data_IF_429688722026
#
_entry.id   IF_429688722026
#
_cell.length_a   1.000
_cell.length_b   1.000
_cell.length_c   1.000
_cell.angle_alpha   90.00
_cell.angle_beta   90.00
_cell.angle_gamma   90.00
#
_symmetry.space_group_name_H-M   'P 1'
#
loop_
_entity.id
_entity.type
_entity.pdbx_description
1 polymer ?
#
# COMPACT_ATOMS: atom_id res chain seq x y z
N UNK A 1 14.44 -3.63 -88.93
CA UNK A 1 15.60 -4.15 -88.82
C UNK A 1 15.68 -3.87 -87.31
N UNK A 2 15.23 -5.07 -85.89
CA UNK A 2 15.99 -4.77 -84.54
C UNK A 2 17.40 -3.80 -84.10
N UNK A 3 16.70 -2.93 -83.54
CA UNK A 3 17.43 -3.26 -81.89
C UNK A 3 17.32 -2.32 -80.93
N UNK A 4 16.47 -2.40 -79.84
CA UNK A 4 16.91 -2.63 -78.65
C UNK A 4 16.86 -1.73 -77.46
N UNK A 5 16.13 -1.23 -76.85
CA UNK A 5 16.19 -0.67 -75.36
C UNK A 5 16.69 0.33 -75.13
N UNK A 6 16.22 1.94 -74.51
CA UNK A 6 16.21 1.84 -73.13
C UNK A 6 15.05 2.79 -72.86
N UNK A 7 14.30 2.38 -71.83
CA UNK A 7 13.49 3.14 -70.86
C UNK A 7 13.66 4.17 -70.25
N UNK A 8 13.85 5.13 -70.05
CA UNK A 8 14.70 6.46 -69.13
C UNK A 8 13.04 7.02 -68.53
N UNK A 9 12.72 6.44 -66.92
CA UNK A 9 11.80 6.67 -66.01
C UNK A 9 12.50 7.73 -64.81
N UNK A 10 12.31 9.26 -65.39
CA UNK A 10 12.88 10.01 -64.33
C UNK A 10 11.89 10.05 -62.81
N UNK A 11 12.53 9.39 -62.13
CA UNK A 11 11.84 9.38 -60.87
C UNK A 11 13.11 9.92 -59.71
N UNK A 12 11.94 11.50 -59.44
CA UNK A 12 12.46 12.48 -58.60
C UNK A 12 12.10 11.70 -57.41
N UNK A 13 13.14 11.56 -56.55
CA UNK A 13 12.65 10.97 -55.32
C UNK A 13 13.27 12.33 -54.83
N UNK A 14 12.00 12.95 -53.68
CA UNK A 14 12.17 14.25 -52.44
C UNK A 14 12.85 13.01 -51.35
N UNK A 15 14.34 13.08 -50.78
CA UNK A 15 15.24 12.80 -49.92
C UNK A 15 14.18 13.44 -48.75
N UNK A 16 13.66 12.56 -47.87
CA UNK A 16 12.76 13.19 -46.81
C UNK A 16 14.11 12.60 -45.92
N UNK A 17 15.09 13.35 -45.73
CA UNK A 17 15.83 13.46 -44.62
C UNK A 17 15.22 13.12 -43.20
N UNK A 18 15.26 11.90 -42.93
CA UNK A 18 15.12 11.65 -41.36
C UNK A 18 15.77 12.07 -40.51
N UNK A 19 15.55 13.36 -40.16
CA UNK A 19 15.55 13.90 -38.35
C UNK A 19 15.63 12.69 -37.62
N UNK A 20 16.57 11.24 -37.15
CA UNK A 20 16.22 10.51 -36.45
C UNK A 20 17.70 11.19 -35.39
N UNK A 21 17.54 11.73 -34.19
CA UNK A 21 18.81 11.84 -33.76
C UNK A 21 19.45 10.76 -33.26
N UNK A 22 20.97 10.75 -34.13
CA UNK A 22 22.05 9.58 -34.08
C UNK A 22 22.27 8.88 -32.46
N UNK A 23 21.67 8.80 -31.34
CA UNK A 23 22.04 8.98 -30.14
C UNK A 23 21.15 8.39 -29.26
N UNK A 24 20.17 7.80 -29.70
CA UNK A 24 19.13 7.05 -28.70
C UNK A 24 18.89 5.13 -29.56
N UNK A 25 20.37 4.68 -29.56
CA UNK A 25 20.41 3.45 -29.63
C UNK A 25 19.19 3.12 -28.25
N UNK A 26 18.43 1.97 -27.96
CA UNK A 26 17.67 1.38 -27.64
C UNK A 26 18.48 0.20 -26.52
N UNK A 27 18.56 0.91 -25.30
CA UNK A 27 19.37 -0.13 -24.48
C UNK A 27 18.74 -1.20 -24.77
N UNK A 28 19.19 -1.76 -25.38
CA UNK A 28 18.83 -3.67 -25.33
C UNK A 28 18.68 -4.36 -24.16
N UNK A 29 17.65 -4.17 -23.59
CA UNK A 29 17.11 -4.70 -22.32
C UNK A 29 17.34 -6.47 -22.55
N UNK A 30 18.34 -7.20 -21.94
CA UNK A 30 17.92 -8.53 -21.80
C UNK A 30 16.22 -9.29 -21.38
N UNK A 31 16.50 -10.21 -22.91
CA UNK A 31 14.94 -10.86 -22.75
C UNK A 31 14.40 -11.01 -21.58
N UNK A 32 13.47 -10.95 -20.55
CA UNK A 32 12.59 -11.27 -19.77
C UNK A 32 12.32 -13.00 -19.17
N UNK A 33 13.41 -13.38 -18.33
CA UNK A 33 12.99 -14.96 -18.17
C UNK A 33 11.94 -14.72 -17.55
N UNK A 34 11.15 -14.29 -16.12
CA UNK A 34 10.15 -14.44 -15.29
C UNK A 34 9.10 -13.90 -16.02
N UNK A 35 7.95 -14.21 -14.88
CA UNK A 35 6.70 -13.80 -15.06
C UNK A 35 6.47 -12.18 -14.77
N UNK A 36 5.72 -11.39 -15.19
CA UNK A 36 5.52 -10.22 -15.50
C UNK A 36 4.01 -9.43 -14.77
N UNK A 37 4.18 -8.62 -13.94
CA UNK A 37 2.98 -8.45 -13.39
C UNK A 37 2.74 -6.97 -13.35
N UNK A 38 1.62 -6.80 -14.17
CA UNK A 38 1.38 -4.90 -13.51
C UNK A 38 0.39 -4.61 -12.43
N UNK A 39 1.03 -3.93 -11.44
CA UNK A 39 0.33 -3.51 -10.51
C UNK A 39 -0.99 -2.37 -11.10
N UNK A 40 -2.16 -2.52 -10.78
CA UNK A 40 -3.61 -2.13 -11.43
C UNK A 40 -3.75 -1.12 -10.40
N UNK A 41 -3.06 -0.09 -9.84
CA UNK A 41 -3.09 0.89 -8.81
C UNK A 41 -3.91 2.22 -9.33
N UNK A 42 -4.23 2.15 -10.54
CA UNK A 42 -5.18 2.97 -11.60
C UNK A 42 -4.78 4.73 -11.51
N UNK A 43 -3.30 4.28 -11.84
CA UNK A 43 -2.45 5.62 -12.08
C UNK A 43 -2.22 6.34 -11.54
N UNK A 44 -2.00 8.29 -11.14
CA UNK A 44 -1.17 9.20 -10.14
C UNK A 44 -1.56 8.58 -8.85
N UNK A 45 -3.25 8.70 -9.10
CA UNK A 45 -4.47 9.13 -8.05
C UNK A 45 -4.37 7.73 -6.93
N UNK A 46 -3.71 6.64 -7.44
CA UNK A 46 -3.54 5.15 -6.81
C UNK A 46 -4.86 4.60 -6.02
N UNK A 47 -6.27 4.70 -6.75
CA UNK A 47 -7.51 4.70 -6.03
C UNK A 47 -7.70 3.31 -5.31
N UNK A 48 -6.75 2.47 -5.86
CA UNK A 48 -6.94 0.84 -5.32
C UNK A 48 -5.81 0.34 -5.12
N UNK A 49 -6.16 -0.43 -3.56
CA UNK A 49 -5.57 -1.93 -3.48
C UNK A 49 -4.98 -3.27 -4.04
N UNK A 50 -4.50 -3.75 -4.52
CA UNK A 50 -3.92 -4.50 -5.58
C UNK A 50 -3.53 -5.86 -4.86
N UNK A 51 -4.09 -6.51 -4.49
CA UNK A 51 -3.76 -8.00 -3.41
C UNK A 51 -3.37 -9.06 -4.85
N UNK A 52 -1.62 -9.45 -4.21
CA UNK A 52 -1.31 -10.17 -4.93
C UNK A 52 -0.55 -11.55 -4.81
N UNK A 53 -0.90 -12.79 -5.32
CA UNK A 53 -0.49 -14.07 -4.63
C UNK A 53 0.19 -14.48 -5.62
N UNK A 54 1.67 -14.40 -5.44
CA UNK A 54 2.97 -15.07 -7.08
C UNK A 54 2.29 -16.49 -7.20
N UNK A 55 1.76 -17.07 -6.45
CA UNK A 55 1.56 -18.44 -7.25
C UNK A 55 0.28 -18.49 -8.18
N UNK A 56 -0.73 -17.48 -8.10
CA UNK A 56 -1.83 -17.24 -8.60
C UNK A 56 -1.95 -15.73 -9.37
N UNK A 57 -0.89 -15.52 -9.06
CA UNK A 57 -0.77 -13.73 -10.00
C UNK A 57 -1.50 -13.00 -11.10
N UNK A 58 -2.18 -13.92 -12.09
CA UNK A 58 -2.94 -13.82 -12.88
C UNK A 58 -4.14 -13.51 -12.14
N UNK A 59 -4.71 -13.74 -11.55
CA UNK A 59 -5.98 -13.29 -10.38
C UNK A 59 -5.92 -12.57 -9.77
N UNK A 60 -5.24 -10.99 -9.42
CA UNK A 60 -5.20 -10.29 -8.41
C UNK A 60 -6.81 -9.89 -7.76
N UNK A 61 -6.52 -9.57 -6.71
CA UNK A 61 -7.93 -9.11 -5.97
C UNK A 61 -7.91 -7.56 -5.80
N UNK A 62 -8.77 -6.91 -6.52
CA UNK A 62 -9.03 -5.32 -6.69
C UNK A 62 -9.76 -4.92 -5.60
N UNK A 63 -9.81 -3.60 -4.80
CA UNK A 63 -10.33 -3.13 -4.15
C UNK A 63 -10.32 -1.23 -3.79
N UNK A 64 -11.66 -0.46 -3.97
CA UNK A 64 -11.20 0.71 -3.77
C UNK A 64 -10.36 1.37 -2.08
N UNK A 65 -9.57 1.76 -2.24
CA UNK A 65 -8.57 2.42 -0.93
C UNK A 65 -10.04 2.52 0.30
N UNK A 66 -11.24 3.17 -0.63
CA UNK A 66 -12.27 3.98 0.64
C UNK A 66 -13.14 2.69 0.99
N UNK A 67 -13.30 1.66 0.25
CA UNK A 67 -14.01 0.61 0.53
C UNK A 67 -14.72 0.15 2.01
N UNK A 68 -13.56 -0.18 2.76
CA UNK A 68 -13.51 0.18 4.18
C UNK A 68 -12.70 0.91 5.01
N UNK A 69 -13.17 1.03 6.49
CA UNK A 69 -12.72 1.68 7.14
C UNK A 69 -12.27 0.85 8.18
N UNK A 70 -12.56 -0.17 8.77
CA UNK A 70 -11.93 -0.90 10.04
C UNK A 70 -11.40 -2.23 9.92
N UNK A 71 -10.46 -3.10 10.07
CA UNK A 71 -10.53 -4.33 9.65
C UNK A 71 -10.21 -5.02 11.29
N UNK A 72 -11.39 -6.06 11.99
CA UNK A 72 -11.62 -6.80 12.67
C UNK A 72 -10.47 -8.21 12.62
N UNK A 73 -9.76 -8.59 13.27
CA UNK A 73 -8.72 -9.78 13.63
C UNK A 73 -9.50 -10.84 13.77
N UNK A 74 -9.20 -11.84 13.09
CA UNK A 74 -9.81 -13.15 13.02
C UNK A 74 -9.30 -14.35 14.38
N UNK A 75 -8.15 -13.84 14.27
CA UNK A 75 -7.00 -15.25 14.99
C UNK A 75 -7.54 -14.71 16.68
N UNK A 76 -6.64 -15.37 17.36
CA UNK A 76 -7.14 -15.41 18.96
C UNK A 76 -7.53 -14.29 19.19
N UNK A 77 -6.71 -13.32 19.47
CA UNK A 77 -6.47 -11.96 19.90
C UNK A 77 -7.54 -11.03 19.94
N UNK A 78 -8.29 -10.37 20.15
CA UNK A 78 -9.18 -9.20 20.20
C UNK A 78 -8.38 -7.67 19.46
N UNK A 79 -8.08 -7.72 18.12
CA UNK A 79 -7.49 -6.38 18.09
C UNK A 79 -8.16 -5.93 16.78
N UNK A 80 -8.42 -4.48 16.71
CA UNK A 80 -8.66 -4.11 15.01
C UNK A 80 -7.31 -2.90 14.82
N UNK A 81 -7.56 -3.16 13.46
CA UNK A 81 -7.26 -1.80 12.85
C UNK A 81 -7.80 -0.68 12.04
N UNK A 82 -7.03 -0.04 11.89
CA UNK A 82 -7.72 1.37 10.52
C UNK A 82 -7.11 1.27 9.43
N UNK A 83 -8.07 1.97 8.47
CA UNK A 83 -7.51 1.88 7.18
C UNK A 83 -6.00 2.56 7.18
N UNK A 84 -4.94 2.45 7.03
CA UNK A 84 -3.87 2.61 6.82
C UNK A 84 -3.87 3.85 5.19
N UNK A 85 -4.19 2.66 4.21
CA UNK A 85 -4.45 3.26 2.65
C UNK A 85 -5.47 4.47 2.66
N UNK A 86 -5.97 5.21 3.70
CA UNK A 86 -6.85 6.76 3.69
C UNK A 86 -6.41 7.77 4.62
N UNK A 87 -5.40 7.49 5.21
CA UNK A 87 -4.76 8.48 6.07
C UNK A 87 -5.88 8.64 7.40
N UNK A 88 -6.53 7.30 7.89
CA UNK A 88 -7.40 7.55 9.08
C UNK A 88 -6.18 8.02 10.22
N UNK A 89 -7.04 8.03 11.33
CA UNK A 89 -5.89 7.95 12.33
C UNK A 89 -7.44 7.80 13.69
N UNK A 90 -6.61 7.62 15.00
CA UNK A 90 -7.72 7.29 16.18
C UNK A 90 -6.98 7.44 17.34
N UNK A 91 -7.58 8.47 18.73
CA UNK A 91 -7.57 8.77 19.50
C UNK A 91 -8.91 8.48 20.35
N UNK A 92 -8.33 7.79 22.00
CA UNK A 92 -8.86 7.30 22.87
C UNK A 92 -9.62 8.59 23.66
N UNK A 93 -11.08 9.01 23.46
CA UNK A 93 -10.85 10.17 24.36
C UNK A 93 -11.09 10.30 25.46
N UNK A 94 -10.73 10.85 26.65
CA UNK A 94 -10.08 11.12 27.74
C UNK A 94 -11.64 11.13 28.24
N UNK A 95 -11.88 10.10 29.13
CA UNK A 95 -12.21 10.41 30.17
C UNK A 95 -14.44 10.02 30.03
N UNK A 96 -14.76 9.59 28.49
CA UNK A 96 -15.81 9.42 27.58
C UNK A 96 -16.17 7.93 28.23
N UNK A 97 -17.55 7.47 29.00
CA UNK A 97 -17.82 6.59 29.55
C UNK A 97 -19.46 6.21 28.75
N UNK A 98 -19.96 6.86 28.32
CA UNK A 98 -21.10 6.83 27.74
C UNK A 98 -20.94 7.85 25.95
N UNK A 99 -20.84 6.80 24.98
CA UNK A 99 -20.81 7.40 23.70
C UNK A 99 -21.65 8.15 22.87
N UNK A 100 -23.10 8.27 23.56
CA UNK A 100 -24.00 9.35 23.15
C UNK A 100 -24.12 10.77 23.57
N UNK A 101 -23.07 10.89 24.76
CA UNK A 101 -23.03 11.70 25.49
C UNK A 101 -21.66 12.98 25.10
N UNK A 102 -21.31 12.53 24.38
CA UNK A 102 -19.67 12.80 23.53
C UNK A 102 -20.26 13.45 22.65
N UNK A 103 -19.66 14.99 22.60
CA UNK A 103 -20.31 16.05 20.97
C UNK A 103 -19.05 16.44 21.06
N UNK A 104 -18.86 16.90 19.68
CA UNK A 104 -18.07 17.96 18.91
C UNK A 104 -17.34 19.12 19.78
N UNK A 105 -17.60 19.55 21.32
CA UNK A 105 -17.06 20.60 21.92
C UNK A 105 -16.00 19.46 23.05
N UNK A 106 -16.46 18.39 22.87
CA UNK A 106 -15.75 17.44 24.19
C UNK A 106 -14.20 17.03 23.51
N UNK A 107 -14.14 16.85 22.02
CA UNK A 107 -12.99 16.72 21.18
C UNK A 107 -12.40 17.76 20.16
N UNK A 108 -12.71 18.41 20.42
CA UNK A 108 -12.08 19.89 19.52
C UNK A 108 -10.49 20.01 19.56
N UNK A 109 -10.43 19.86 20.91
CA UNK A 109 -8.36 19.77 21.08
C UNK A 109 -8.21 18.58 20.46
N UNK A 110 -8.48 17.63 20.71
CA UNK A 110 -8.05 16.28 19.81
C UNK A 110 -8.15 16.02 17.90
N UNK A 111 -9.11 17.18 17.64
CA UNK A 111 -9.05 16.75 16.25
C UNK A 111 -8.27 18.05 15.35
N UNK A 112 -7.35 18.91 16.15
CA UNK A 112 -6.04 19.23 16.20
C UNK A 112 -4.93 18.21 15.70
N UNK A 113 -4.80 16.95 16.64
CA UNK A 113 -3.71 16.17 16.64
C UNK A 113 -3.97 14.94 15.89
N UNK A 114 -5.46 14.52 16.00
CA UNK A 114 -5.57 13.44 15.52
C UNK A 114 -5.66 13.09 14.15
N UNK A 115 -4.56 13.43 13.06
CA UNK A 115 -4.48 13.44 12.05
C UNK A 115 -3.01 12.90 11.43
N UNK A 116 -2.68 12.22 10.70
CA UNK A 116 -1.64 11.69 9.43
C UNK A 116 -0.93 13.28 9.18
N UNK A 117 0.80 13.37 8.92
CA UNK A 117 1.14 14.26 8.07
C UNK A 117 1.38 15.41 9.17
N UNK A 118 1.47 15.24 10.33
CA UNK A 118 1.71 16.31 11.09
C UNK A 118 3.12 16.68 11.82
N UNK A 119 4.23 16.07 10.58
CA UNK A 119 5.72 16.02 10.78
C UNK A 119 6.24 16.09 12.40
N UNK A 120 5.55 15.57 12.91
CA UNK A 120 5.58 15.43 14.74
C UNK A 120 5.63 13.74 15.08
N UNK A 121 6.83 13.26 15.38
CA UNK A 121 6.67 12.06 16.05
C UNK A 121 5.37 11.84 17.12
N UNK A 122 5.21 12.73 18.04
CA UNK A 122 4.21 12.08 18.58
C UNK A 122 2.58 11.78 18.00
N UNK A 123 2.59 12.07 16.93
CA UNK A 123 1.22 11.63 16.01
C UNK A 123 1.26 10.10 15.49
N UNK A 124 2.54 9.59 15.85
CA UNK A 124 2.41 8.32 15.85
C UNK A 124 1.41 7.05 16.49
N UNK A 125 1.36 7.93 17.62
CA UNK A 125 0.32 7.14 18.67
C UNK A 125 -0.99 7.10 18.09
N UNK A 126 -1.21 7.62 17.54
CA UNK A 126 -2.77 7.87 16.30
C UNK A 126 -3.12 7.15 15.29
N UNK A 127 -1.71 6.18 14.80
CA UNK A 127 -2.62 5.14 13.72
C UNK A 127 -1.68 4.25 14.13
N UNK A 128 -2.40 2.88 13.35
CA UNK A 128 -1.64 1.64 14.09
C UNK A 128 -0.16 1.80 13.18
N UNK A 129 0.68 0.85 14.13
CA UNK A 129 2.20 0.68 13.83
C UNK A 129 2.19 0.73 12.87
N UNK A 130 3.13 0.69 12.17
CA UNK A 130 3.62 0.77 10.83
C UNK A 130 4.24 -1.05 9.90
N UNK A 131 4.45 -1.15 10.61
CA UNK A 131 5.41 -2.53 11.01
C UNK A 131 4.24 -3.68 11.18
N UNK A 132 2.66 -3.46 11.40
CA UNK A 132 1.85 -4.42 11.35
C UNK A 132 2.05 -5.77 11.88
N UNK A 133 2.85 -5.10 13.12
CA UNK A 133 2.65 -5.70 14.53
C UNK A 133 1.07 -5.34 15.27
N UNK A 134 0.49 -5.31 14.82
CA UNK A 134 -1.12 -4.85 15.27
C UNK A 134 -1.42 -6.03 16.62
N UNK A 135 -0.96 -7.18 16.96
CA UNK A 135 -1.14 -7.67 18.18
C UNK A 135 -0.42 -6.78 19.59
N UNK A 136 0.44 -6.45 19.33
CA UNK A 136 1.44 -6.02 20.49
C UNK A 136 1.52 -4.45 20.87
N UNK A 137 0.72 -3.65 19.48
CA UNK A 137 0.54 -2.46 19.35
C UNK A 137 0.40 -1.60 20.45
N UNK A 138 1.11 -0.46 21.11
CA UNK A 138 0.58 0.39 21.81
C UNK A 138 -0.39 1.90 21.53
N UNK A 139 -0.05 1.86 20.37
CA UNK A 139 -0.46 2.92 19.26
C UNK A 139 -1.77 2.46 18.32
N UNK A 140 -2.69 3.44 18.55
CA UNK A 140 -4.29 2.88 17.33
C UNK A 140 -5.28 2.77 18.29
N UNK A 141 -6.11 1.89 18.19
CA UNK A 141 -7.20 0.88 18.79
C UNK A 141 -6.29 -0.44 19.76
N UNK A 142 -6.84 -0.10 21.38
CA UNK A 142 -6.00 -1.25 22.36
C UNK A 142 -6.64 -2.36 22.09
N UNK A 143 -5.90 -3.43 22.81
CA UNK A 143 -6.67 -4.40 22.42
C UNK A 143 -8.20 -4.53 23.64
N UNK A 144 -9.02 -4.98 22.60
CA UNK A 144 -10.22 -5.37 23.29
C UNK A 144 -10.66 -5.76 24.20
N UNK A 145 -11.01 -5.37 25.52
CA UNK A 145 -10.85 -6.31 26.94
C UNK A 145 -12.26 -7.08 26.75
N UNK A 146 -12.42 -7.82 27.77
CA UNK A 146 -13.09 -8.85 28.29
C UNK A 146 -14.58 -7.92 29.07
N UNK A 147 -13.82 -7.01 30.10
CA UNK A 147 -14.75 -6.84 30.70
C UNK A 147 -15.09 -5.40 29.34
N UNK A 148 -16.59 -5.16 28.76
CA UNK A 148 -16.93 -4.18 28.20
C UNK A 148 -17.18 -2.69 28.72
N UNK A 149 -16.90 -2.49 30.28
CA UNK A 149 -16.69 -1.63 30.49
C UNK A 149 -15.37 -0.43 30.75
N UNK A 150 -14.29 -1.78 30.67
CA UNK A 150 -13.24 -0.86 30.00
C UNK A 150 -12.52 -0.78 28.99
N UNK A 151 -13.75 -0.90 27.91
CA UNK A 151 -13.31 -0.74 26.62
C UNK A 151 -13.52 0.67 25.87
N UNK A 152 -13.05 1.78 26.16
CA UNK A 152 -12.65 3.10 25.37
C UNK A 152 -13.89 3.55 24.27
N UNK A 153 -14.12 4.97 24.17
CA UNK A 153 -14.56 5.08 23.49
C UNK A 153 -13.40 5.99 22.59
N UNK A 154 -13.36 5.95 21.18
CA UNK A 154 -12.37 6.23 20.62
C UNK A 154 -12.88 7.45 19.45
N UNK A 155 -12.15 8.69 19.34
CA UNK A 155 -12.97 9.29 18.56
C UNK A 155 -11.72 9.28 17.03
N UNK A 156 -12.67 9.08 15.84
CA UNK A 156 -12.14 8.61 14.59
C UNK A 156 -11.78 9.78 13.17
N UNK A 157 -10.98 9.96 13.15
CA UNK A 157 -10.51 10.81 11.57
C UNK A 157 -11.04 9.33 10.57
N UNK A 158 -11.94 9.76 10.13
CA UNK A 158 -12.22 9.28 8.62
C UNK A 158 -11.08 8.77 7.56
N UNK A 159 -9.81 10.01 7.77
CA UNK A 159 -9.21 10.34 6.74
C UNK A 159 -9.50 10.66 5.13
N UNK A 160 -9.29 10.29 4.44
CA UNK A 160 -9.51 11.24 3.00
C UNK A 160 -10.08 10.56 2.32
N UNK A 161 -11.28 11.02 1.51
CA UNK A 161 -11.73 10.47 -0.09
C UNK A 161 -10.68 10.27 -1.12
N UNK A 162 -10.86 9.91 -2.45
CA UNK A 162 -10.06 9.90 -3.18
C UNK A 162 -10.24 11.01 -3.98
N UNK A 163 -8.98 10.99 -4.70
CA UNK A 163 -8.52 12.25 -5.51
C UNK A 163 -10.00 12.16 -6.28
N UNK A 164 -10.00 13.20 -7.28
CA UNK A 164 -10.98 13.06 -8.12
C UNK A 164 -10.22 12.54 -9.20
N UNK A 165 -10.78 11.87 -9.95
CA UNK A 165 -10.27 10.56 -11.17
C UNK A 165 -9.77 11.77 -12.05
N UNK A 166 -10.76 12.74 -12.33
CA UNK A 166 -10.06 13.33 -13.62
C UNK A 166 -9.47 14.73 -13.36
N UNK A 167 -8.56 14.21 -12.07
CA UNK A 167 -7.50 15.76 -11.72
C UNK A 167 -5.91 15.36 -12.77
N UNK A 168 -5.99 16.65 -13.35
CA UNK A 168 -4.17 16.63 -14.04
C UNK A 168 -2.82 16.41 -12.78
N UNK A 169 -3.05 15.20 -12.62
CA UNK A 169 -1.69 15.36 -11.89
C UNK A 169 -0.57 15.38 -12.78
N UNK A 170 0.59 15.99 -12.30
CA UNK A 170 2.00 16.43 -13.16
C UNK A 170 2.71 14.97 -13.24
N UNK A 171 3.74 14.49 -14.27
CA UNK A 171 4.77 13.74 -14.10
C UNK A 171 5.59 13.87 -12.93
N UNK A 172 5.49 12.50 -12.82
CA UNK A 172 7.01 12.25 -11.51
C UNK A 172 5.93 12.40 -9.81
N UNK A 173 4.32 13.10 -10.06
CA UNK A 173 3.78 12.89 -8.91
C UNK A 173 2.57 12.30 -8.55
N UNK A 174 2.41 12.53 -7.37
CA UNK A 174 0.96 11.59 -7.11
C UNK A 174 0.43 12.09 -5.71
N UNK A 175 -1.26 12.42 -6.18
CA UNK A 175 -2.19 12.30 -5.27
C UNK A 175 -3.02 12.23 -4.65
N UNK A 176 -3.03 11.40 -3.04
CA UNK A 176 -3.06 10.10 -2.89
C UNK A 176 -5.04 10.56 -2.02
N UNK A 177 -5.32 11.94 -1.74
CA UNK A 177 -6.52 12.14 -1.10
C UNK A 177 -7.17 13.19 -1.37
N UNK A 178 -8.44 13.29 -1.80
CA UNK A 178 -8.82 14.33 -1.83
C UNK A 178 -9.80 15.11 -0.31
N UNK A 179 -11.29 15.44 -0.17
CA UNK A 179 -11.42 16.00 0.84
C UNK A 179 -11.83 15.16 2.03
N UNK A 180 -11.65 15.53 3.46
CA UNK A 180 -11.95 14.83 4.58
C UNK A 180 -13.23 14.15 5.16
N UNK A 181 -13.15 12.74 5.28
CA UNK A 181 -13.96 12.37 5.30
C UNK A 181 -15.06 12.45 6.65
N UNK A 182 -14.30 13.13 7.51
CA UNK A 182 -15.27 13.62 8.60
C UNK A 182 -14.35 12.86 10.06
N UNK A 183 -15.47 12.89 10.86
CA UNK A 183 -15.22 12.32 12.10
C UNK A 183 -16.49 11.56 12.59
N UNK A 184 -16.20 10.37 13.66
CA UNK A 184 -16.90 9.72 13.91
C UNK A 184 -16.34 9.60 14.90
N UNK A 185 -17.07 9.00 16.56
CA UNK A 185 -16.74 8.14 18.17
C UNK A 185 -17.48 6.79 17.53
N UNK A 186 -16.56 5.90 18.16
CA UNK A 186 -16.86 4.70 18.00
C UNK A 186 -16.44 3.86 19.91
N UNK A 187 -16.92 2.80 19.66
CA UNK A 187 -16.77 1.97 20.87
C UNK A 187 -17.00 0.33 19.91
N UNK A 188 -15.73 -0.01 20.81
CA UNK A 188 -15.78 -1.52 20.26
C UNK A 188 -15.44 -2.41 21.42
N UNK A 189 -16.62 -3.40 21.77
CA UNK A 189 -16.61 -4.56 22.55
C UNK A 189 -16.40 -6.56 21.84
N UNK A 190 -16.24 -6.79 22.81
CA UNK A 190 -16.13 -7.99 22.22
C UNK A 190 -17.83 -8.64 22.44
N UNK A 191 -17.81 -9.70 21.43
CA UNK A 191 -19.48 -10.45 21.11
C UNK A 191 -18.87 -12.08 21.28
N UNK A 192 -20.02 -13.03 20.81
CA UNK A 192 -19.99 -13.98 21.08
C UNK A 192 -19.24 -14.58 19.45
N UNK A 193 -18.03 -14.65 19.43
CA UNK A 193 -17.68 -15.12 18.34
C UNK A 193 -17.12 -13.94 17.40
N UNK A 194 -16.47 -12.49 18.01
CA UNK A 194 -16.26 -11.99 17.35
C UNK A 194 -16.32 -10.13 17.95
N UNK A 195 -16.95 -9.47 17.70
CA UNK A 195 -16.86 -7.78 17.95
C UNK A 195 -18.17 -6.98 17.65
N UNK A 196 -19.05 -6.71 18.84
CA UNK A 196 -19.96 -5.73 18.67
C UNK A 196 -19.19 -4.06 18.96
N UNK A 197 -19.57 -3.47 17.21
CA UNK A 197 -19.56 -1.91 17.14
C UNK A 197 -20.25 -1.10 17.30
N UNK A 198 -20.55 -0.21 18.26
CA UNK A 198 -21.08 1.13 17.96
C UNK A 198 -20.34 2.00 18.10
N UNK A 199 -20.94 2.60 16.41
CA UNK A 199 -20.71 4.21 16.07
C UNK A 199 -21.75 5.51 16.02
N UNK A 200 -21.33 6.39 15.84
CA UNK A 200 -21.88 7.82 15.31
C UNK A 200 -21.43 8.92 15.14
N UNK A 201 -22.26 9.65 14.33
CA UNK A 201 -21.13 11.21 14.09
C UNK A 201 -21.01 12.00 15.56
N UNK A 202 -20.28 12.51 15.88
CA UNK A 202 -19.87 13.12 16.75
C UNK A 202 -21.23 14.06 17.55
N UNK A 203 -22.05 14.73 17.04
CA UNK A 203 -23.00 15.35 17.87
C UNK A 203 -24.11 14.46 17.21
N UNK A 204 -24.14 12.66 17.46
CA UNK A 204 -25.49 12.26 17.23
C UNK A 204 -25.51 11.94 19.02
N UNK A 205 -26.74 12.12 18.88
CA UNK A 205 -27.35 11.40 20.56
C UNK A 205 -27.66 9.92 20.65
N UNK A 206 -27.69 9.12 19.59
CA UNK A 206 -27.76 7.84 19.37
C UNK A 206 -26.73 7.19 18.43
N UNK A 207 -25.81 5.85 18.95
CA UNK A 207 -25.97 5.09 18.30
C UNK A 207 -26.35 3.86 17.29
N UNK A 208 -25.23 3.74 16.14
CA UNK A 208 -25.64 2.81 15.26
C UNK A 208 -24.75 1.63 15.95
N UNK A 209 -25.02 0.02 15.66
CA UNK A 209 -24.10 -1.10 16.07
C UNK A 209 -24.65 -2.06 15.28
N UNK A 210 -23.44 -2.65 14.99
CA UNK A 210 -23.46 -3.99 13.89
C UNK A 210 -22.32 -4.91 14.67
N UNK A 211 -22.36 -6.20 14.54
CA UNK A 211 -21.60 -7.31 15.28
C UNK A 211 -21.06 -8.15 13.85
N UNK A 212 -19.99 -8.51 14.45
CA UNK A 212 -18.76 -8.97 13.36
C UNK A 212 -18.84 -10.11 13.79
N UNK A 213 -18.70 -11.17 13.08
CA UNK A 213 -18.29 -12.84 13.66
C UNK A 213 -17.08 -12.85 12.86
N UNK A 214 -16.08 -13.30 14.00
CA UNK A 214 -14.53 -14.42 12.98
C UNK A 214 -14.71 -14.79 12.28
N UNK A 215 -14.88 -15.19 11.05
CA UNK A 215 -14.35 -15.96 10.27
C UNK A 215 -12.28 -16.12 9.77
N UNK A 216 -12.21 -17.27 10.02
CA UNK A 216 -10.71 -17.93 9.89
C UNK A 216 -10.17 -18.18 8.91
N UNK A 217 -11.16 -17.83 7.74
CA UNK A 217 -10.70 -18.18 6.14
C UNK A 217 -9.45 -16.68 5.90
N UNK A 218 -10.05 -16.00 6.87
CA UNK A 218 -9.68 -14.28 6.75
C UNK A 218 -7.99 -13.80 7.73
N UNK A 219 -7.75 -13.11 7.21
CA UNK A 219 -7.08 -12.32 8.46
C UNK A 219 -7.85 -11.64 9.21
N UNK A 220 -8.12 -10.88 8.52
CA UNK A 220 -9.57 -9.89 9.01
C UNK A 220 -10.78 -9.60 8.16
N UNK A 221 -11.86 -9.45 9.08
CA UNK A 221 -13.36 -9.20 8.87
C UNK A 221 -13.29 -7.67 8.72
N UNK A 222 -13.88 -6.93 7.79
CA UNK A 222 -13.54 -5.66 7.09
C UNK A 222 -14.98 -4.81 7.70
N UNK A 223 -15.40 -3.89 8.17
CA UNK A 223 -16.80 -2.86 8.01
C UNK A 223 -16.20 -0.76 7.38
N UNK A 224 -17.18 -1.00 6.68
CA UNK A 224 -17.09 0.70 6.21
C UNK A 224 -18.11 1.20 7.28
N UNK A 225 -17.77 1.62 7.71
CA UNK A 225 -17.93 3.21 8.76
C UNK A 225 -19.36 4.58 7.89
N UNK A 226 -19.14 4.67 6.69
CA UNK A 226 -19.64 5.11 6.25
C UNK A 226 -21.52 4.66 6.08
N UNK A 227 -21.06 3.63 4.94
CA UNK A 227 -22.32 2.66 4.72
C UNK A 227 -22.88 1.66 5.75
N UNK A 228 -22.34 1.35 7.04
CA UNK A 228 -22.66 1.04 7.81
C UNK A 228 -22.49 -0.80 7.52
N UNK A 229 -21.55 -1.45 7.01
CA UNK A 229 -22.11 -2.47 6.22
C UNK A 229 -20.74 -3.17 6.62
N UNK A 230 -20.46 -5.15 6.34
CA UNK A 230 -19.32 -5.55 6.40
C UNK A 230 -18.93 -5.51 4.47
N UNK A 231 -17.31 -5.50 4.56
CA UNK A 231 -17.15 -5.54 3.20
C UNK A 231 -16.09 -6.48 2.82
N UNK A 232 -16.02 -7.10 1.67
CA UNK A 232 -15.06 -8.24 1.34
C UNK A 232 -13.67 -7.43 1.07
N UNK A 233 -12.17 -7.28 1.76
CA UNK A 233 -11.54 -6.52 0.94
C UNK A 233 -10.45 -7.42 0.72
N UNK A 234 -9.29 -8.17 1.77
CA UNK A 234 -8.16 -9.37 1.18
C UNK A 234 -8.86 -10.39 0.99
N UNK A 235 -8.12 -10.80 0.07
CA UNK A 235 -8.41 -12.39 -0.26
C UNK A 235 -8.13 -13.18 1.22
N UNK A 236 -8.56 -14.51 0.96
CA UNK A 236 -8.16 -15.77 2.07
C UNK A 236 -7.15 -15.50 2.18
N UNK A 237 -6.48 -15.65 3.92
CA UNK A 237 -5.27 -15.07 4.46
C UNK A 237 -4.24 -15.84 3.53
N UNK A 238 -4.21 -17.08 3.03
CA UNK A 238 -3.03 -17.74 2.11
C UNK A 238 -3.16 -17.39 0.38
N UNK A 239 -3.86 -16.73 0.31
CA UNK A 239 -4.13 -16.49 -1.16
C UNK A 239 -3.95 -14.96 -1.41
N UNK A 240 -2.54 -14.13 -0.44
CA UNK A 240 -2.11 -13.09 -0.97
C UNK A 240 -0.66 -13.30 -0.51
N UNK A 241 0.03 -12.58 -1.29
CA UNK A 241 1.48 -12.64 -0.45
C UNK A 241 1.79 -11.02 -0.17
N UNK A 242 1.60 -10.28 -1.26
CA UNK A 242 2.06 -8.48 -0.93
C UNK A 242 0.57 -7.50 -1.84
N UNK A 243 0.34 -6.74 -1.48
CA UNK A 243 -0.52 -5.15 -1.68
C UNK A 243 -0.16 -3.99 -2.12
N UNK A 244 -0.08 -3.81 -2.99
CA UNK A 244 0.28 -2.37 -3.67
C UNK A 244 -0.66 -1.49 -3.44
N UNK A 245 -0.30 -0.38 -2.75
CA UNK A 245 -1.23 0.52 -2.47
C UNK A 245 -0.87 1.55 -1.74
N UNK A 246 -1.51 2.89 -1.57
CA UNK A 246 -0.81 4.12 -0.44
C UNK A 246 -1.11 3.71 0.82
N UNK A 247 -0.07 4.23 1.66
CA UNK A 247 0.03 4.07 2.47
C UNK A 247 0.38 4.94 3.89
N UNK A 248 0.22 4.54 5.46
CA UNK A 248 0.19 5.24 6.14
C UNK A 248 1.71 5.19 6.83
N UNK A 249 2.91 5.68 6.85
CA UNK A 249 4.37 4.70 7.51
C UNK A 249 4.91 5.65 8.44
N UNK A 250 6.08 5.61 8.83
CA UNK A 250 6.63 6.51 9.68
C UNK A 250 7.53 7.21 8.55
N UNK A 251 8.22 8.56 8.66
CA UNK A 251 9.38 9.09 8.11
C UNK A 251 10.22 9.52 8.72
N UNK A 252 11.21 9.36 8.12
CA UNK A 252 12.81 10.17 8.74
C UNK A 252 13.37 11.03 8.10
N UNK A 253 13.77 12.07 9.25
CA UNK A 253 14.05 13.23 8.14
C UNK A 253 15.95 12.85 8.43
N UNK A 254 16.21 11.56 8.58
CA UNK A 254 17.96 11.04 8.99
C UNK A 254 17.36 9.75 9.92
N UNK A 255 19.02 9.52 10.03
CA UNK A 255 19.45 8.01 10.59
C UNK A 255 18.61 8.06 11.99
N UNK A 256 17.64 7.67 12.29
CA UNK A 256 17.09 7.82 13.92
C UNK A 256 16.67 8.77 13.95
N UNK A 257 15.80 9.85 13.57
CA UNK A 257 15.13 10.94 13.11
C UNK A 257 13.97 10.79 12.88
N UNK A 258 12.85 10.22 13.36
CA UNK A 258 11.92 10.54 13.23
C UNK A 258 11.10 11.37 12.91
N UNK A 259 10.20 11.75 12.08
CA UNK A 259 9.37 13.03 12.31
C UNK A 259 7.53 12.23 11.60
N UNK A 260 7.49 11.20 12.20
CA UNK A 260 6.01 10.46 12.40
C UNK A 260 5.49 10.13 11.32
N UNK A 261 4.19 10.18 11.47
CA UNK A 261 3.35 10.02 10.22
C UNK A 261 3.40 10.50 8.92
N UNK A 262 3.29 9.88 7.85
CA UNK A 262 3.40 10.12 6.57
C UNK A 262 2.80 9.61 5.44
N UNK A 263 2.04 9.89 4.41
CA UNK A 263 0.99 9.15 4.05
C UNK A 263 2.18 8.93 2.39
N UNK A 264 2.43 7.67 2.12
CA UNK A 264 2.94 7.57 1.21
C UNK A 264 2.26 6.78 -0.17
N UNK A 265 2.70 7.33 -1.35
CA UNK A 265 2.23 6.59 -2.91
C UNK A 265 3.37 5.85 -2.58
N UNK A 266 2.78 4.76 -4.28
CA UNK A 266 3.95 3.58 -4.64
C UNK A 266 4.34 2.49 -3.42
N UNK A 267 3.55 1.81 -2.78
CA UNK A 267 4.14 1.05 -1.19
C UNK A 267 3.40 -0.10 -1.96
N UNK A 268 4.24 -1.18 -1.01
CA UNK A 268 3.97 -2.62 -1.02
C UNK A 268 4.00 -3.14 0.27
N UNK A 269 2.52 -3.76 0.75
CA UNK A 269 2.86 -4.16 1.85
C UNK A 269 2.78 -5.99 2.00
N UNK A 270 3.69 -6.69 2.94
CA UNK A 270 3.58 -7.91 2.70
C UNK A 270 2.52 -8.79 4.03
N UNK A 271 2.34 -9.80 3.62
CA UNK A 271 1.28 -10.27 4.65
C UNK A 271 1.95 -11.37 5.63
N UNK A 272 2.41 -10.51 6.68
CA UNK A 272 3.07 -11.22 7.71
C UNK A 272 2.43 -11.51 8.63
N UNK A 273 1.34 -11.53 8.77
CA UNK A 273 -0.16 -12.60 9.25
C UNK A 273 -0.19 -13.47 9.03
N UNK A 274 0.09 -14.07 7.49
CA UNK A 274 0.34 -15.74 7.09
C UNK A 274 1.54 -15.93 7.29
N UNK A 275 2.54 -15.66 7.68
CA UNK A 275 3.88 -15.69 7.73
C UNK A 275 5.07 -15.54 6.21
N UNK A 276 4.17 -14.80 5.40
CA UNK A 276 4.75 -13.98 4.75
C UNK A 276 6.26 -13.12 4.77
N UNK A 277 7.38 -13.81 4.36
CA UNK A 277 8.73 -13.08 5.05
C UNK A 277 9.40 -12.27 3.46
N UNK A 278 10.13 -11.48 3.51
CA UNK A 278 11.06 -10.67 2.32
C UNK A 278 12.35 -10.23 2.99
N UNK A 279 13.28 -10.02 2.23
CA UNK A 279 14.64 -9.37 2.37
C UNK A 279 14.91 -8.83 1.17
N UNK A 280 15.49 -7.87 0.94
CA UNK A 280 16.50 -6.66 0.18
C UNK A 280 18.16 -7.60 -0.40
N UNK A 281 18.25 -8.07 -1.72
CA UNK A 281 19.42 -8.45 -1.96
C UNK A 281 19.71 -6.91 -2.94
N UNK A 282 21.04 -6.39 -2.20
CA UNK A 282 22.13 -5.67 -3.12
C UNK A 282 22.63 -6.29 -4.33
N UNK A 283 22.98 -5.98 -5.06
CA UNK A 283 23.06 -6.29 -6.47
C UNK A 283 24.45 -5.06 -6.95
N UNK A 284 24.16 -4.24 -6.50
CA UNK A 284 24.81 -2.96 -7.20
C UNK A 284 24.72 -2.72 -8.82
N UNK A 285 25.63 -2.51 -9.61
CA UNK A 285 25.75 -2.09 -10.99
C UNK A 285 25.16 -3.14 -11.78
N UNK A 286 25.40 -4.30 -11.16
CA UNK A 286 25.56 -5.79 -11.62
C UNK A 286 24.43 -6.45 -11.42
N UNK A 287 22.77 -5.46 -11.56
CA UNK A 287 21.24 -6.19 -11.11
C UNK A 287 21.24 -7.03 -12.26
N UNK A 288 20.92 -7.30 -13.43
CA UNK A 288 20.63 -8.54 -14.24
C UNK A 288 21.73 -9.72 -13.92
N UNK A 289 22.77 -9.10 -13.81
CA UNK A 289 23.58 -10.64 -13.90
C UNK A 289 23.38 -11.20 -11.98
N UNK A 290 23.47 -10.27 -11.19
CA UNK A 290 23.21 -10.73 -10.04
C UNK A 290 21.86 -11.52 -9.89
N UNK A 291 20.91 -10.70 -10.79
CA UNK A 291 19.01 -11.79 -11.06
C UNK A 291 19.78 -12.90 -11.69
N UNK A 292 19.99 -13.15 -12.48
CA UNK A 292 19.71 -13.82 -13.30
C UNK A 292 20.79 -14.93 -13.00
N UNK A 293 21.30 -14.98 -12.01
CA UNK A 293 22.37 -16.06 -11.61
C UNK A 293 22.19 -16.37 -9.75
N UNK A 294 21.09 -16.00 -9.49
CA UNK A 294 20.40 -16.11 -7.92
C UNK A 294 19.57 -17.15 -8.11
N UNK A 295 19.72 -18.60 -7.32
CA UNK A 295 19.09 -19.73 -7.12
C UNK A 295 18.63 -19.64 -5.81
N UNK A 296 17.93 -20.94 -5.31
CA UNK A 296 17.46 -21.11 -4.33
C UNK A 296 18.96 -21.71 -3.06
N UNK A 297 19.49 -22.09 -3.71
CA UNK A 297 21.07 -22.26 -2.83
C UNK A 297 21.70 -20.59 -2.34
N UNK A 298 21.36 -19.41 -3.17
CA UNK A 298 21.53 -18.31 -2.18
C UNK A 298 21.33 -17.67 -1.41
N UNK A 299 19.72 -17.97 -1.13
CA UNK A 299 19.07 -17.79 0.00
C UNK A 299 19.38 -17.89 1.33
N UNK A 300 19.21 -16.95 2.06
CA UNK A 300 19.74 -16.54 3.44
C UNK A 300 18.43 -16.42 4.27
N UNK A 301 18.40 -17.36 4.99
CA UNK A 301 17.28 -17.42 5.81
C UNK A 301 17.42 -16.97 6.89
N UNK A 302 18.34 -16.48 7.22
CA UNK A 302 18.62 -15.44 8.01
C UNK A 302 18.08 -13.84 7.97
N UNK A 303 17.75 -13.42 7.00
CA UNK A 303 17.93 -11.98 6.36
C UNK A 303 16.48 -11.91 6.38
N UNK A 304 15.27 -12.95 5.94
CA UNK A 304 13.94 -12.68 6.02
C UNK A 304 13.64 -12.02 7.51
N UNK A 305 12.60 -11.16 6.83
CA UNK A 305 11.92 -10.21 7.66
C UNK A 305 10.35 -10.72 8.08
N UNK A 306 9.83 -10.93 9.00
CA UNK A 306 8.35 -11.58 9.02
C UNK A 306 7.49 -10.96 9.73
N UNK A 307 8.41 -9.92 10.45
CA UNK A 307 7.63 -9.07 11.43
C UNK A 307 7.05 -7.76 11.15
N UNK A 308 7.46 -7.36 9.95
CA UNK A 308 7.54 -5.79 9.28
C UNK A 308 7.00 -6.06 8.01
N UNK A 309 5.54 -5.72 7.62
CA UNK A 309 5.37 -5.44 6.51
C UNK A 309 5.86 -4.75 5.63
N UNK A 310 6.43 -3.72 5.87
CA UNK A 310 7.43 -2.65 5.10
C UNK A 310 8.89 -3.59 4.86
N UNK A 311 8.83 -4.68 4.82
CA UNK A 311 9.95 -5.70 4.30
C UNK A 311 10.39 -5.19 2.49
N UNK A 312 10.00 -4.82 1.91
CA UNK A 312 9.95 -4.41 0.79
C UNK A 312 9.38 -2.73 0.73
N UNK A 313 8.15 -2.43 1.27
CA UNK A 313 7.77 -1.17 1.88
C UNK A 313 7.91 -0.53 0.22
N UNK A 314 8.50 0.99 0.18
CA UNK A 314 8.96 2.44 -0.24
C UNK A 314 10.40 1.72 -0.65
N UNK A 315 10.98 0.63 -0.43
CA UNK A 315 12.42 0.52 -0.61
C UNK A 315 13.14 -0.10 -1.95
N UNK A 316 11.88 -0.32 -2.94
CA UNK A 316 12.10 -0.54 -4.61
C UNK A 316 12.18 0.80 -5.27
N UNK A 317 12.03 2.16 -4.65
CA UNK A 317 11.70 2.93 -5.76
C UNK A 317 12.07 4.68 -4.66
N UNK A 318 12.37 5.51 -5.35
CA UNK A 318 12.54 6.69 -4.71
C UNK A 318 11.53 7.65 -5.84
N UNK A 319 10.85 8.42 -4.61
CA UNK A 319 9.56 9.65 -5.09
C UNK A 319 10.31 10.81 -5.56
N UNK A 320 11.22 11.28 -4.79
CA UNK A 320 12.09 12.36 -4.92
C UNK A 320 13.55 12.42 -5.44
N UNK A 321 13.73 11.29 -6.20
CA UNK A 321 15.15 11.20 -6.73
C UNK A 321 16.42 11.20 -6.16
N UNK A 322 17.53 11.47 -6.48
CA UNK A 322 18.52 11.97 -5.87
C UNK A 322 19.54 13.16 -6.61
N UNK A 323 20.32 13.47 -5.97
CA UNK A 323 20.74 15.04 -6.67
C UNK A 323 21.01 14.64 -8.38
N UNK A 324 21.70 13.40 -8.83
CA UNK A 324 21.83 13.47 -9.81
C UNK A 324 21.11 12.81 -10.60
N UNK A 325 19.58 12.28 -10.20
CA UNK A 325 18.43 12.23 -10.25
C UNK A 325 17.42 12.52 -10.50
N UNK A 326 16.59 14.20 -9.95
CA UNK A 326 16.30 14.37 -9.41
C UNK A 326 15.00 14.37 -9.44
N UNK A 327 14.40 12.92 -10.04
CA UNK A 327 13.09 12.60 -9.91
C UNK A 327 12.64 11.34 -9.78
N UNK A 328 10.95 10.67 -9.53
CA UNK A 328 10.58 9.14 -9.59
C UNK A 328 11.43 8.35 -9.79
N UNK A 329 11.70 7.38 -9.57
CA UNK A 329 12.51 6.40 -10.32
C UNK A 329 12.14 4.74 -9.49
N UNK A 330 12.78 3.61 -10.35
CA UNK A 330 12.77 2.60 -9.42
C UNK A 330 13.99 2.23 -9.20
N UNK A 331 15.01 1.42 -8.01
CA UNK A 331 16.28 1.82 -7.74
C UNK A 331 16.67 0.40 -8.95
N UNK A 332 17.98 0.68 -9.88
CA UNK A 332 18.22 0.10 -10.37
C UNK A 332 19.64 -1.26 -9.89
N UNK A 333 20.13 -0.97 -8.75
CA UNK A 333 20.62 -1.81 -7.72
C UNK A 333 20.56 -2.56 -7.45
N UNK A 334 19.12 -3.55 -6.70
CA UNK A 334 18.43 -4.38 -6.07
C UNK A 334 17.34 -4.98 -6.38
N UNK A 335 17.33 -6.10 -6.08
CA UNK A 335 16.13 -6.84 -5.89
C UNK A 335 15.88 -7.58 -4.20
N UNK A 336 14.54 -8.37 -4.37
CA UNK A 336 14.14 -8.87 -3.10
C UNK A 336 14.15 -10.51 -3.59
N UNK A 337 14.13 -10.84 -1.85
CA UNK A 337 13.33 -12.55 -2.11
C UNK A 337 12.53 -12.78 -1.22
N UNK A 338 11.13 -13.01 -1.45
CA UNK A 338 9.95 -13.20 -0.78
C UNK A 338 9.63 -15.02 -0.60
N UNK A 339 9.47 -15.00 0.70
CA UNK A 339 8.60 -16.65 0.96
C UNK A 339 7.57 -16.20 1.45
N UNK A 340 6.44 -16.84 0.31
CA UNK A 340 4.72 -16.98 0.64
C UNK A 340 4.94 -17.79 2.18
N UNK A 341 3.62 -17.69 2.12
CA UNK A 341 2.80 -18.57 3.15
C UNK A 341 2.81 -20.01 3.14
N UNK A 342 2.74 -20.49 1.79
CA UNK A 342 3.31 -22.04 1.62
C UNK A 342 4.40 -22.66 2.02
N UNK A 343 5.25 -21.74 1.43
CA UNK A 343 7.19 -21.83 1.57
C UNK A 343 7.59 -22.30 0.51
N UNK A 344 6.84 -21.49 -0.43
CA UNK A 344 7.67 -21.47 -1.86
C UNK A 344 8.69 -19.92 -1.27
N UNK A 345 9.57 -19.81 -2.44
CA UNK A 345 10.52 -18.60 -2.26
C UNK A 345 10.55 -18.22 -4.02
N UNK A 346 10.24 -16.61 -4.05
CA UNK A 346 10.37 -16.18 -4.95
C UNK A 346 11.73 -15.06 -5.03
N UNK A 347 12.29 -14.52 -5.92
CA UNK A 347 12.87 -13.48 -6.62
C UNK A 347 12.32 -12.66 -7.20
N UNK A 348 11.91 -11.07 -6.79
CA UNK A 348 11.58 -10.39 -7.59
C UNK A 348 12.17 -9.07 -7.54
N UNK A 349 11.75 -8.38 -8.60
CA UNK A 349 12.84 -7.09 -9.02
C UNK A 349 11.97 -6.00 -9.82
N UNK A 350 11.59 -4.68 -9.82
CA UNK A 350 10.55 -3.79 -9.98
C UNK A 350 11.10 -3.21 -11.64
N UNK A 351 10.52 -3.05 -12.60
CA UNK A 351 10.99 -2.35 -13.39
C UNK A 351 10.53 -0.78 -14.02
N UNK A 352 9.17 -0.57 -13.63
CA UNK A 352 8.67 0.25 -14.14
C UNK A 352 7.72 1.14 -12.49
N UNK A 353 7.68 2.46 -12.27
CA UNK A 353 6.74 3.20 -11.36
C UNK A 353 5.91 4.12 -12.36
N UNK A 354 6.49 4.31 -13.84
CA UNK A 354 5.80 5.66 -14.23
C UNK A 354 5.59 5.07 -15.78
N UNK A 355 4.38 5.94 -15.94
CA UNK A 355 4.12 4.93 -18.10
C UNK A 355 4.78 5.87 -18.87
N UNK A 356 4.75 6.00 -20.00
CA UNK A 356 5.53 6.67 -21.47
C UNK A 356 5.23 8.23 -21.23
N UNK A 357 4.31 8.88 -20.38
CA UNK A 357 4.50 10.18 -20.54
C UNK A 357 4.62 10.72 -18.65
N UNK A 358 5.18 9.66 -18.39
CA UNK A 358 5.86 9.73 -16.63
C UNK A 358 4.69 10.21 -15.64
N UNK A 359 4.04 9.57 -16.09
CA UNK A 359 2.63 9.68 -14.90
C UNK A 359 3.18 9.05 -13.96
N UNK A 360 2.85 8.67 -12.57
CA UNK A 360 3.07 7.56 -11.52
C UNK A 360 2.08 6.69 -11.14
N UNK A 361 2.05 5.83 -10.66
CA UNK A 361 1.11 4.28 -10.83
C UNK A 361 0.62 3.49 -11.71
N UNK A 362 1.92 3.31 -12.33
CA UNK A 362 2.21 2.91 -13.29
C UNK A 362 2.96 1.34 -13.05
N UNK A 363 2.58 0.64 -11.99
CA UNK A 363 4.39 0.16 -11.70
C UNK A 363 3.96 -1.06 -11.72
N UNK A 364 5.32 -2.24 -12.71
CA UNK A 364 5.49 -3.32 -13.08
C UNK A 364 6.50 -4.08 -12.28
N UNK A 365 6.28 -5.20 -11.96
CA UNK A 365 7.75 -5.93 -11.33
C UNK A 365 7.76 -7.46 -12.18
N UNK A 366 8.75 -8.08 -12.57
CA UNK A 366 9.23 -9.54 -12.60
C UNK A 366 9.68 -10.09 -11.60
N UNK A 367 8.92 -11.40 -11.54
CA UNK A 367 9.39 -12.70 -10.83
C UNK A 367 9.60 -13.95 -11.15
N UNK A 368 10.68 -14.61 -10.79
CA UNK A 368 10.57 -15.97 -10.67
C UNK A 368 10.41 -16.95 -9.36
N UNK A 369 10.38 -18.06 -9.36
CA UNK A 369 9.95 -18.96 -8.44
C UNK A 369 11.89 -19.69 -8.42
N UNK A 370 12.08 -19.94 -7.36
CA UNK A 370 13.47 -20.11 -6.85
C UNK A 370 13.83 -21.53 -6.68
#
# INVERSE_FOLDING_TARGET
MKYVKILSFIFMAAAIQSCLSADEDPVSVPPMTGSEVEAKVGGPTEPNQVWIDLSDFKKPAINKRTDWDLGFYTGEDYRVIINSSIAMAVAKIPNATNINEVKEADVASLQSMVKVGTFNIANLQYIDSPKGNFLSQTSGIEAIKENASENPIYLVNLGKEMSDPNMNVAPGSASLGGEARGWKKIQILRATNGYKIRYADLNATTYQEYTISKDSEYNFNFFNLKTGTPVMIQPKKKNWDLAFTAFTSEVFMGPGNSAGSYFFADFIITNTTSGVGAYQVDAGANLDQAYASFKLNNVDESKFVFDDQRAIGDKWRTTTGTSTTPEAFVYSDRFFILKDAEGFYFKLRFNKMKDAQGNRGHASFEFEPL
#
